data_IF_042710005072
#
_entry.id   IF_042710005072
#
_cell.length_a   1.000
_cell.length_b   1.000
_cell.length_c   1.000
_cell.angle_alpha   90.00
_cell.angle_beta   90.00
_cell.angle_gamma   90.00
#
_symmetry.space_group_name_H-M   'P 1'
#
loop_
_entity.id
_entity.type
_entity.pdbx_description
1 polymer ?
#
# COMPACT_ATOMS: atom_id res chain seq x y z
N UNK A 1 0.75 -37.99 17.70
CA UNK A 1 0.30 -37.70 17.20
C UNK A 1 0.62 -37.87 16.86
N UNK A 2 0.43 -38.22 16.76
CA UNK A 2 1.00 -38.17 16.06
C UNK A 2 0.54 -38.80 16.10
N UNK A 3 0.04 -38.30 16.24
CA UNK A 3 -0.27 -38.83 15.43
C UNK A 3 -0.58 -38.29 14.77
N UNK A 4 -0.43 -38.30 15.06
CA UNK A 4 -0.28 -38.55 14.01
C UNK A 4 0.07 -38.69 12.71
N UNK A 5 0.82 -39.03 13.30
CA UNK A 5 1.66 -39.15 12.26
C UNK A 5 1.28 -40.11 11.69
N UNK A 6 0.80 -40.60 12.14
CA UNK A 6 0.78 -41.69 11.14
C UNK A 6 -0.33 -41.91 10.04
N UNK A 7 -0.85 -40.77 9.88
CA UNK A 7 -1.37 -40.39 9.46
C UNK A 7 -0.92 -40.66 7.95
N UNK A 8 -0.56 -40.78 7.14
CA UNK A 8 -0.58 -40.58 6.07
C UNK A 8 -0.83 -40.01 5.28
N UNK A 9 -0.88 -39.95 4.75
CA UNK A 9 -0.93 -39.05 4.17
C UNK A 9 -1.32 -39.26 3.25
N UNK A 10 -2.15 -39.00 2.84
CA UNK A 10 -2.09 -38.73 1.96
C UNK A 10 -3.30 -38.10 1.74
N UNK A 11 -3.56 -37.98 1.53
CA UNK A 11 -3.72 -37.95 1.35
C UNK A 11 -4.34 -36.99 1.22
N UNK A 12 -3.54 -36.06 1.23
CA UNK A 12 -3.89 -35.00 0.88
C UNK A 12 -4.85 -34.83 -0.27
N UNK A 13 -5.13 -35.98 -0.99
CA UNK A 13 -6.14 -36.56 -1.68
C UNK A 13 -7.85 -36.61 -1.31
N UNK A 14 -7.99 -36.32 -0.10
CA UNK A 14 -9.33 -36.32 0.32
C UNK A 14 -10.30 -35.46 -0.90
N UNK A 15 -11.63 -35.49 -0.77
CA UNK A 15 -11.98 -34.68 -0.97
C UNK A 15 -12.53 -33.64 -0.49
N UNK A 16 -11.92 -33.51 1.25
CA UNK A 16 -12.44 -32.38 2.03
C UNK A 16 -10.88 -31.63 1.65
N UNK A 17 -10.06 -32.35 2.12
CA UNK A 17 -8.88 -31.38 2.51
C UNK A 17 -8.10 -30.94 0.50
N UNK A 18 -8.85 -31.55 -0.73
CA UNK A 18 -8.77 -31.01 -1.50
C UNK A 18 -9.39 -29.88 -1.76
N UNK A 19 -10.72 -29.79 -1.69
CA UNK A 19 -11.40 -28.32 -1.40
C UNK A 19 -11.18 -27.56 -0.28
N UNK A 20 -10.69 -27.99 0.65
CA UNK A 20 -10.29 -26.79 1.68
C UNK A 20 -8.92 -26.02 1.18
N UNK A 21 -7.98 -27.12 0.24
CA UNK A 21 -7.17 -26.60 -0.60
C UNK A 21 -7.65 -25.50 -1.16
N UNK A 22 -8.10 -25.69 -1.98
CA UNK A 22 -8.72 -24.92 -3.11
C UNK A 22 -9.56 -23.50 -2.61
N UNK A 23 -10.23 -23.41 -1.73
CA UNK A 23 -10.75 -22.83 -0.91
C UNK A 23 -9.32 -21.45 -0.42
N UNK A 24 -8.81 -22.18 0.40
CA UNK A 24 -7.34 -21.01 0.71
C UNK A 24 -6.71 -20.86 -0.31
N UNK A 25 -6.40 -21.69 -1.32
CA UNK A 25 -5.59 -21.15 -2.77
C UNK A 25 -6.45 -19.69 -3.15
N UNK A 26 -7.95 -20.17 -3.39
CA UNK A 26 -8.55 -18.79 -4.09
C UNK A 26 -8.76 -17.62 -3.35
N UNK A 27 -8.88 -18.21 -1.82
CA UNK A 27 -9.14 -16.91 -0.68
C UNK A 27 -7.50 -16.10 -0.75
N UNK A 28 -6.50 -16.56 -0.99
CA UNK A 28 -5.33 -16.38 -1.17
C UNK A 28 -5.33 -15.47 -2.38
N UNK A 29 -5.41 -16.15 -3.30
CA UNK A 29 -5.20 -14.82 -5.19
C UNK A 29 -5.94 -13.56 -4.98
N UNK A 30 -7.18 -14.28 -4.18
CA UNK A 30 -8.09 -12.99 -3.87
C UNK A 30 -7.54 -11.74 -2.96
N UNK A 31 -7.14 -12.03 -1.99
CA UNK A 31 -6.53 -11.20 -1.39
C UNK A 31 -5.19 -10.69 -1.59
N UNK A 32 -4.54 -11.12 -2.51
CA UNK A 32 -3.24 -10.42 -3.19
C UNK A 32 -3.80 -9.55 -4.20
N UNK A 33 -5.02 -10.19 -5.04
CA UNK A 33 -5.65 -9.40 -6.19
C UNK A 33 -6.27 -8.03 -5.69
N UNK A 34 -6.77 -8.07 -4.85
CA UNK A 34 -7.39 -7.15 -3.84
C UNK A 34 -6.23 -5.96 -3.26
N UNK A 35 -5.45 -6.40 -2.51
CA UNK A 35 -3.98 -5.95 -2.07
C UNK A 35 -3.58 -4.93 -3.21
N UNK A 36 -3.59 -5.40 -4.49
CA UNK A 36 -2.50 -5.27 -5.74
C UNK A 36 -3.74 -3.42 -5.95
N UNK A 37 -5.03 -4.14 -6.12
CA UNK A 37 -5.63 -2.80 -6.44
C UNK A 37 -6.28 -1.66 -5.73
N UNK A 38 -6.27 -2.07 -4.45
CA UNK A 38 -5.60 -1.43 -3.05
C UNK A 38 -4.70 -0.37 -3.06
N UNK A 39 -3.93 -0.77 -3.36
CA UNK A 39 -2.12 -0.23 -3.54
C UNK A 39 -2.21 0.64 -4.68
N UNK A 40 -2.80 0.45 -5.83
CA UNK A 40 -2.98 0.89 -7.02
C UNK A 40 -4.00 2.25 -6.35
N UNK A 41 -4.98 2.52 -6.31
CA UNK A 41 -5.83 3.33 -5.27
C UNK A 41 -4.87 3.94 -4.54
N UNK A 42 -4.16 3.66 -3.66
CA UNK A 42 -3.76 5.30 -3.16
C UNK A 42 -2.61 5.84 -3.66
N UNK A 43 -2.06 4.65 -4.45
CA UNK A 43 -1.09 5.97 -5.30
C UNK A 43 -1.61 6.86 -6.01
N UNK A 44 -2.80 6.48 -6.68
CA UNK A 44 -4.16 7.63 -7.34
C UNK A 44 -4.05 8.68 -6.63
N UNK A 45 -4.43 8.27 -5.52
CA UNK A 45 -4.66 8.99 -3.63
C UNK A 45 -3.54 10.10 -3.66
N UNK A 46 -2.51 9.53 -3.64
CA UNK A 46 -1.04 10.22 -3.52
C UNK A 46 -1.03 11.15 -4.75
N UNK A 47 -1.21 10.89 -5.72
CA UNK A 47 -1.06 11.55 -6.82
C UNK A 47 -1.95 13.07 -7.11
N UNK A 48 -3.09 12.78 -6.58
CA UNK A 48 -3.77 13.48 -6.69
C UNK A 48 -3.41 14.69 -5.91
N UNK A 49 -2.82 14.32 -4.49
CA UNK A 49 -2.60 15.05 -3.48
C UNK A 49 -1.15 15.51 -4.05
N UNK A 50 -0.43 15.17 -5.23
CA UNK A 50 0.53 16.00 -5.30
C UNK A 50 0.63 17.55 -6.07
N UNK A 51 -0.64 17.18 -6.88
CA UNK A 51 -2.00 18.16 -7.83
C UNK A 51 -2.14 18.90 -6.68
N UNK A 52 -2.85 18.70 -6.23
CA UNK A 52 -3.15 19.52 -4.85
C UNK A 52 -2.32 20.44 -4.30
N UNK A 53 -0.99 19.96 -4.04
CA UNK A 53 -0.15 20.75 -3.47
C UNK A 53 0.86 21.35 -4.53
N UNK A 54 1.20 21.44 -6.19
CA UNK A 54 1.81 21.93 -6.47
C UNK A 54 0.34 23.43 -6.98
N UNK A 55 -0.65 23.22 -6.78
CA UNK A 55 -1.57 24.42 -7.32
C UNK A 55 -2.20 25.14 -5.40
N UNK A 56 -1.65 24.48 -4.44
CA UNK A 56 -2.33 25.29 -3.24
C UNK A 56 -4.25 24.87 -3.59
N UNK A 57 -4.76 23.80 -3.87
CA UNK A 57 -5.45 23.60 -3.83
C UNK A 57 -6.29 23.30 -2.42
N UNK A 58 -5.43 23.25 -1.42
CA UNK A 58 -5.88 22.55 -0.15
C UNK A 58 -5.66 23.83 0.56
N UNK A 59 -5.86 25.25 0.23
CA UNK A 59 -6.22 26.49 0.77
C UNK A 59 -7.28 27.07 0.84
N UNK A 60 -8.01 27.32 1.95
CA UNK A 60 -9.64 27.39 2.62
C UNK A 60 -9.38 27.91 3.56
N UNK A 61 -10.94 28.78 4.27
CA UNK A 61 -11.09 29.25 5.10
C UNK A 61 -11.01 28.02 6.32
N UNK A 62 -10.77 28.01 7.45
CA UNK A 62 -10.24 27.12 8.36
C UNK A 62 -9.60 26.12 8.02
N UNK A 63 -8.98 26.22 7.33
CA UNK A 63 -7.83 24.51 6.56
C UNK A 63 -6.29 25.24 7.04
N UNK A 64 -5.49 24.70 7.70
CA UNK A 64 -4.67 25.07 8.13
C UNK A 64 -3.66 24.43 7.57
N UNK A 65 -3.75 23.02 6.24
CA UNK A 65 -2.57 22.58 5.92
C UNK A 65 -3.19 21.46 5.42
N UNK A 66 -2.09 21.08 4.68
CA UNK A 66 -2.84 20.03 3.56
C UNK A 66 -3.08 18.70 4.39
N UNK A 67 -2.51 18.54 5.33
CA UNK A 67 -2.75 16.83 6.29
C UNK A 67 -4.21 17.31 6.96
N UNK A 68 -5.00 18.80 7.43
CA UNK A 68 -5.80 18.99 7.76
C UNK A 68 -6.81 18.59 6.58
N UNK A 69 -6.68 19.38 5.65
CA UNK A 69 -7.60 19.25 4.08
C UNK A 69 -7.67 17.52 4.01
N UNK A 70 -6.86 16.97 4.07
CA UNK A 70 -6.88 15.69 3.66
C UNK A 70 -8.02 14.29 4.69
N UNK A 71 -7.56 14.92 6.08
CA UNK A 71 -8.30 14.21 7.22
C UNK A 71 -9.81 14.76 7.11
N UNK A 72 -9.67 16.02 6.00
CA UNK A 72 -11.80 16.49 6.47
C UNK A 72 -12.03 15.82 5.27
N UNK A 73 -11.19 15.79 4.11
CA UNK A 73 -12.09 15.47 2.19
C UNK A 73 -11.97 14.09 2.63
N UNK A 74 -11.00 13.42 3.04
CA UNK A 74 -10.70 11.68 2.40
C UNK A 74 -11.09 10.77 3.97
N UNK A 75 -11.52 11.78 4.84
CA UNK A 75 -11.52 11.02 6.41
C UNK A 75 -10.41 9.77 6.54
N UNK A 76 -9.56 10.95 6.76
CA UNK A 76 -8.55 9.77 7.26
C UNK A 76 -7.92 10.21 8.60
N UNK A 77 -7.14 9.54 8.91
CA UNK A 77 -6.42 10.01 10.34
C UNK A 77 -5.33 11.12 10.36
N UNK A 78 -5.20 11.78 11.46
CA UNK A 78 -4.29 12.48 11.06
C UNK A 78 -2.75 12.03 10.73
N UNK A 79 -2.34 10.59 11.83
CA UNK A 79 -1.02 10.02 11.08
C UNK A 79 -0.86 9.82 9.44
N UNK A 80 -1.84 9.56 9.04
CA UNK A 80 -2.43 8.70 7.87
C UNK A 80 -1.80 9.46 6.83
N UNK A 81 -2.74 10.73 6.74
CA UNK A 81 -2.65 11.92 6.17
C UNK A 81 -1.43 12.62 6.12
N UNK A 82 -0.65 12.65 7.17
CA UNK A 82 0.72 13.26 7.31
C UNK A 82 1.23 12.51 6.61
N UNK A 83 1.39 11.21 6.64
CA UNK A 83 2.40 10.10 5.86
C UNK A 83 2.10 9.95 3.94
N UNK A 84 0.85 10.13 4.01
CA UNK A 84 0.55 10.42 2.53
C UNK A 84 0.99 11.74 2.06
N UNK A 85 0.83 12.63 2.62
CA UNK A 85 1.66 14.05 2.67
C UNK A 85 2.77 13.95 1.98
N UNK A 86 3.46 13.20 3.03
CA UNK A 86 4.87 13.10 2.48
C UNK A 86 5.18 12.53 1.72
N UNK A 87 5.19 11.36 1.56
CA UNK A 87 5.19 10.67 -0.09
C UNK A 87 4.67 11.98 -1.14
N UNK A 88 3.31 12.44 -1.33
CA UNK A 88 3.65 13.39 -2.22
C UNK A 88 4.63 14.30 -2.61
N UNK A 89 4.66 14.95 -1.22
CA UNK A 89 6.38 15.89 -1.31
C UNK A 89 7.15 15.34 -1.86
N UNK A 90 7.92 13.78 -1.52
CA UNK A 90 8.68 13.03 -1.98
C UNK A 90 8.71 12.76 -3.16
N UNK A 91 7.73 12.38 -4.08
CA UNK A 91 7.90 11.83 -5.26
C UNK A 91 8.83 11.92 -6.05
N UNK A 92 8.74 13.34 -6.55
CA UNK A 92 9.84 13.92 -7.20
C UNK A 92 11.15 13.65 -6.86
N UNK A 93 11.90 12.90 -5.89
CA UNK A 93 13.23 12.99 -5.14
C UNK A 93 13.38 11.45 -5.11
N UNK A 94 12.16 10.40 -5.61
CA UNK A 94 12.34 8.86 -5.59
C UNK A 94 11.53 8.55 -6.79
N UNK A 95 12.00 8.85 -7.97
CA UNK A 95 11.00 8.70 -9.30
C UNK A 95 10.84 6.98 -9.42
N UNK A 96 12.14 6.43 -8.68
CA UNK A 96 11.90 4.74 -8.44
C UNK A 96 11.06 4.17 -7.95
N UNK A 97 11.22 4.66 -6.85
CA UNK A 97 10.02 4.32 -5.87
C UNK A 97 8.86 4.84 -6.20
N UNK A 98 8.32 5.56 -6.87
CA UNK A 98 7.28 6.36 -6.83
C UNK A 98 6.77 5.14 -7.99
N UNK A 99 7.86 5.16 -8.98
CA UNK A 99 7.12 4.27 -10.32
C UNK A 99 6.75 3.01 -9.76
N UNK A 100 7.12 2.25 -8.27
CA UNK A 100 6.79 0.79 -8.20
C UNK A 100 5.49 1.05 -7.54
N UNK A 101 5.51 2.22 -6.90
CA UNK A 101 4.06 2.50 -5.98
C UNK A 101 3.03 2.72 -6.65
N UNK A 102 3.17 3.93 -7.92
CA UNK A 102 2.05 3.86 -8.55
C UNK A 102 1.70 2.43 -9.43
N UNK A 103 2.90 1.40 -9.84
CA UNK A 103 2.28 0.15 -10.29
C UNK A 103 1.62 -0.74 -9.31
N UNK A 104 1.56 -0.59 -8.28
CA UNK A 104 0.86 -1.37 -7.08
C UNK A 104 1.75 -2.06 -6.39
N UNK A 105 2.78 -2.19 -6.52
CA UNK A 105 4.20 -2.97 -5.95
C UNK A 105 4.80 -2.84 -4.68
N UNK A 106 4.24 -1.11 -4.83
CA UNK A 106 4.73 -1.38 -3.16
C UNK A 106 3.67 -0.51 -2.35
N UNK A 107 3.46 -1.20 -1.25
CA UNK A 107 1.91 -1.01 -0.40
C UNK A 107 2.38 0.57 0.44
N UNK A 108 1.19 1.31 0.81
CA UNK A 108 1.39 2.22 1.67
C UNK A 108 2.57 2.56 2.33
N UNK A 109 2.51 1.30 3.65
CA UNK A 109 3.27 1.43 4.88
C UNK A 109 4.41 1.14 4.65
N UNK A 110 4.52 0.52 2.92
CA UNK A 110 6.11 0.56 2.57
C UNK A 110 6.99 1.58 2.31
N UNK A 111 5.63 2.67 1.57
CA UNK A 111 6.16 3.67 1.00
C UNK A 111 6.39 5.17 1.64
N UNK A 112 5.32 5.32 3.00
CA UNK A 112 5.77 6.33 3.81
C UNK A 112 6.48 5.90 4.68
N UNK A 113 7.24 4.63 4.65
CA UNK A 113 8.59 4.42 5.49
C UNK A 113 9.53 4.81 4.73
N UNK A 114 9.49 4.46 3.17
CA UNK A 114 10.41 5.19 2.38
C UNK A 114 10.72 6.63 2.32
N UNK A 115 9.39 7.21 2.38
CA UNK A 115 9.56 8.53 2.37
C UNK A 115 9.73 9.46 3.51
N UNK A 116 10.18 8.88 4.51
CA UNK A 116 10.68 9.17 6.07
C UNK A 116 12.17 8.90 5.93
N UNK A 117 12.48 7.92 5.11
CA UNK A 117 14.06 7.56 5.40
C UNK A 117 14.94 7.39 4.54
N UNK A 118 14.21 7.30 3.44
CA UNK A 118 15.21 7.30 2.29
C UNK A 118 15.98 8.48 1.36
N UNK A 119 16.87 8.84 1.61
CA UNK A 119 18.08 10.13 1.01
C UNK A 119 17.46 9.80 -0.79
N UNK A 120 17.11 11.20 -1.24
CA UNK A 120 16.70 11.04 -2.16
C UNK A 120 17.89 9.85 -3.91
N UNK A 121 19.18 9.95 -3.15
CA UNK A 121 20.33 9.40 -3.82
C UNK A 121 20.43 7.61 -3.48
N UNK A 122 19.47 7.26 -2.83
CA UNK A 122 19.58 5.74 -2.40
C UNK A 122 18.04 5.55 -3.08
N UNK A 123 17.29 6.00 -4.11
CA UNK A 123 16.10 5.89 -4.28
C UNK A 123 16.66 4.24 -5.31
N UNK A 124 17.19 4.86 -6.64
CA UNK A 124 17.69 3.40 -7.15
C UNK A 124 17.81 2.22 -6.63
N UNK A 125 18.45 2.39 -5.32
CA UNK A 125 19.01 1.04 -4.77
C UNK A 125 17.75 0.62 -3.55
N UNK A 126 17.13 1.32 -3.14
CA UNK A 126 16.12 0.58 -3.07
C UNK A 126 14.77 0.23 -3.56
N UNK A 127 14.49 0.69 -4.49
CA UNK A 127 13.53 0.42 -5.77
C UNK A 127 14.39 -1.09 -5.95
N UNK A 128 15.34 -1.56 -6.22
CA UNK A 128 15.98 -2.85 -6.71
C UNK A 128 15.56 -3.87 -5.81
#
# INVERSE_FOLDING_TARGET
MSIVADIPAPPSDGPVVSSQKRAWDEAEAETVAVMGTVNVAVARLVAAVRTLLAIDGWVGPGIQSPEHWLCWKANVSRPRAEGLVRVARRASELPQCWALFQAGRLGEDAMVRIARRVPADRDLEVAA
#
